data_IF_491833845964
#
_entry.id   IF_491833845964
#
_cell.length_a   1.000
_cell.length_b   1.000
_cell.length_c   1.000
_cell.angle_alpha   90.00
_cell.angle_beta   90.00
_cell.angle_gamma   90.00
#
_symmetry.space_group_name_H-M   'P 1'
#
loop_
_entity.id
_entity.type
_entity.pdbx_description
1 polymer ?
#
# COMPACT_ATOMS: atom_id res chain seq x y z
N UNK A 1 28.98 -5.17 8.17
CA UNK A 1 27.41 -4.34 8.30
C UNK A 1 26.11 -5.88 7.71
N UNK A 2 25.22 -6.01 8.45
CA UNK A 2 24.15 -7.44 7.67
C UNK A 2 23.02 -6.54 7.92
N UNK A 3 21.92 -6.11 7.25
CA UNK A 3 20.71 -6.57 7.15
C UNK A 3 19.77 -7.40 7.44
N UNK A 4 19.42 -8.02 8.19
CA UNK A 4 18.18 -9.21 8.31
C UNK A 4 16.59 -8.34 8.07
N UNK A 5 16.04 -9.13 7.56
CA UNK A 5 14.53 -8.61 7.16
C UNK A 5 13.82 -10.10 7.03
N UNK A 6 12.82 -9.90 8.43
CA UNK A 6 11.61 -10.69 8.63
C UNK A 6 10.33 -10.19 8.27
N UNK A 7 9.10 -10.73 7.49
CA UNK A 7 8.05 -10.54 7.36
C UNK A 7 7.23 -11.44 7.32
N UNK A 8 5.74 -11.10 8.11
CA UNK A 8 5.03 -11.81 8.55
C UNK A 8 3.69 -11.31 7.90
N UNK A 9 2.92 -11.92 7.33
CA UNK A 9 1.49 -11.67 6.68
C UNK A 9 0.18 -11.96 7.95
N UNK A 10 -0.59 -11.20 8.47
CA UNK A 10 -1.77 -11.50 8.96
C UNK A 10 -2.82 -11.10 7.92
N UNK A 11 -3.85 -12.69 7.83
CA UNK A 11 -4.65 -12.76 6.84
C UNK A 11 -5.54 -11.70 7.48
N UNK A 12 -6.28 -11.93 8.71
CA UNK A 12 -7.35 -11.39 9.26
C UNK A 12 -7.21 -9.87 9.48
N UNK A 13 -6.23 -9.30 9.72
CA UNK A 13 -5.84 -7.81 9.59
C UNK A 13 -5.31 -7.15 8.28
N UNK A 14 -4.92 -7.97 7.57
CA UNK A 14 -4.61 -7.80 5.85
C UNK A 14 -3.39 -7.10 6.14
N UNK A 15 -2.50 -7.52 7.29
CA UNK A 15 -1.16 -6.50 7.48
C UNK A 15 -0.19 -7.49 7.25
N UNK A 16 0.89 -6.26 6.71
CA UNK A 16 2.11 -7.20 6.42
C UNK A 16 3.10 -5.98 7.67
N UNK A 17 3.84 -7.37 8.31
CA UNK A 17 4.85 -6.24 9.47
C UNK A 17 5.96 -7.21 8.89
N UNK A 18 7.43 -6.23 8.42
CA UNK A 18 8.07 -6.17 8.50
C UNK A 18 9.28 -5.35 9.59
N UNK A 19 10.17 -6.64 9.91
CA UNK A 19 11.21 -6.30 10.90
C UNK A 19 12.82 -6.06 10.14
N UNK A 20 12.91 -4.92 10.30
CA UNK A 20 14.34 -4.43 9.75
C UNK A 20 15.30 -4.57 11.21
N UNK A 21 16.49 -5.37 11.00
CA UNK A 21 17.33 -5.35 11.90
C UNK A 21 19.03 -4.72 11.51
N UNK A 22 19.32 -3.89 11.14
CA UNK A 22 20.60 -3.32 10.98
C UNK A 22 21.63 -4.01 11.79
N UNK A 23 22.84 -4.18 11.73
CA UNK A 23 24.02 -4.77 12.70
C UNK A 23 24.96 -4.15 12.32
N UNK A 24 26.08 -3.35 12.95
CA UNK A 24 27.09 -2.91 12.78
C UNK A 24 27.70 -3.07 13.84
N UNK A 25 29.22 -2.84 14.02
CA UNK A 25 30.03 -2.95 14.67
C UNK A 25 29.69 -1.64 16.01
N UNK A 26 29.51 -2.79 16.98
CA UNK A 26 28.97 -1.95 18.32
C UNK A 26 27.54 -1.24 18.43
N UNK A 27 26.40 -1.75 17.30
CA UNK A 27 25.33 -1.05 17.61
C UNK A 27 24.35 -1.87 16.58
N UNK A 28 23.37 -2.43 17.26
CA UNK A 28 22.31 -3.21 16.60
C UNK A 28 20.42 -2.30 16.61
N UNK A 29 20.41 -2.10 15.14
CA UNK A 29 19.26 -1.21 15.52
C UNK A 29 18.38 -2.38 14.58
N UNK A 30 16.74 -1.88 15.36
CA UNK A 30 15.58 -2.31 14.92
C UNK A 30 14.74 -1.97 14.89
N UNK A 31 13.95 -1.81 13.50
CA UNK A 31 12.81 -1.51 12.95
C UNK A 31 11.92 -1.98 13.18
N UNK A 32 10.54 -1.41 13.07
CA UNK A 32 9.01 -2.63 12.75
C UNK A 32 8.40 -1.77 12.00
N UNK A 33 7.84 -2.14 10.72
CA UNK A 33 6.86 -1.28 10.05
C UNK A 33 5.64 -1.95 9.79
N UNK A 34 4.45 -1.62 9.52
CA UNK A 34 3.50 -2.23 9.62
C UNK A 34 2.37 -1.39 8.14
N UNK A 35 1.94 -2.37 7.66
CA UNK A 35 1.71 -1.91 6.73
C UNK A 35 -0.19 -2.50 6.29
N UNK A 36 -0.88 -1.70 5.94
CA UNK A 36 -1.97 -2.69 5.84
C UNK A 36 -2.45 -2.56 4.38
N UNK A 37 -2.55 -4.02 4.26
CA UNK A 37 -2.98 -3.96 1.98
C UNK A 37 -4.64 -3.82 2.26
N UNK A 38 -4.76 -3.03 0.98
CA UNK A 38 -5.94 -2.70 0.62
C UNK A 38 -6.20 -3.25 -0.57
N UNK A 39 -7.55 -3.94 -0.78
CA UNK A 39 -7.94 -4.16 -1.75
C UNK A 39 -8.01 -3.12 -2.71
N UNK A 40 -8.55 -3.71 -4.49
CA UNK A 40 -9.45 -2.63 -4.64
C UNK A 40 -10.55 -1.77 -5.19
N UNK A 41 -11.32 -3.03 -4.34
CA UNK A 41 -12.65 -2.95 -3.95
C UNK A 41 -12.66 -1.79 -3.02
N UNK A 42 -12.11 -2.60 -2.09
CA UNK A 42 -11.88 -1.58 -0.77
C UNK A 42 -11.72 -0.02 -0.96
N UNK A 43 -10.18 -0.11 -1.47
CA UNK A 43 -10.48 1.68 -1.93
C UNK A 43 -11.19 2.23 -2.94
N UNK A 44 -11.74 1.50 -3.53
CA UNK A 44 -12.96 2.40 -4.30
C UNK A 44 -13.66 2.42 -3.56
N UNK A 45 -14.09 2.03 -2.57
CA UNK A 45 -15.88 1.99 -1.87
C UNK A 45 -14.66 3.50 -0.90
N UNK A 46 -13.90 3.38 -0.36
CA UNK A 46 -13.22 4.23 0.47
C UNK A 46 -13.20 5.52 -0.30
N UNK A 47 -12.64 5.69 -1.47
CA UNK A 47 -12.77 6.91 -2.05
C UNK A 47 -14.09 6.95 -2.67
N UNK A 48 -14.67 6.72 -3.19
CA UNK A 48 -15.91 6.83 -3.43
C UNK A 48 -16.74 7.61 -1.86
N UNK A 49 -17.19 6.87 -1.18
CA UNK A 49 -17.53 7.55 -0.16
C UNK A 49 -16.68 8.72 0.42
N UNK A 50 -15.69 9.13 0.35
CA UNK A 50 -14.68 10.27 0.15
C UNK A 50 -15.29 11.63 -1.44
N UNK A 51 -16.23 10.93 -1.84
CA UNK A 51 -16.80 11.88 -3.03
C UNK A 51 -15.94 12.08 -4.02
N UNK A 52 -14.90 11.10 -4.23
CA UNK A 52 -14.19 11.13 -5.56
C UNK A 52 -14.42 9.44 -6.22
N UNK A 53 -13.84 10.07 -7.46
CA UNK A 53 -14.12 9.55 -8.41
C UNK A 53 -13.06 7.96 -9.12
N UNK A 54 -13.00 7.09 -9.74
CA UNK A 54 -11.70 7.14 -9.94
C UNK A 54 -11.96 6.33 -11.50
N UNK A 55 -10.55 7.26 -11.67
CA UNK A 55 -10.45 7.54 -13.24
C UNK A 55 -9.62 6.60 -14.23
N UNK A 56 -8.60 6.09 -13.05
CA UNK A 56 -7.72 4.78 -13.93
C UNK A 56 -6.86 4.16 -12.97
N UNK A 57 -7.11 3.21 -13.19
CA UNK A 57 -5.87 2.10 -12.28
C UNK A 57 -4.62 0.93 -12.72
N UNK A 58 -3.90 1.49 -12.15
CA UNK A 58 -2.58 0.50 -12.63
C UNK A 58 -1.88 -0.31 -11.51
N UNK A 59 -1.22 -1.51 -12.19
CA UNK A 59 -0.10 -2.69 -11.86
C UNK A 59 1.29 -1.91 -11.87
N UNK A 60 1.91 -0.43 -11.82
CA UNK A 60 2.64 0.12 -11.79
C UNK A 60 2.50 1.61 -12.44
N UNK A 61 3.99 2.43 -12.23
CA UNK A 61 4.22 3.37 -13.02
C UNK A 61 4.16 3.78 -14.04
N UNK A 62 4.42 2.69 -15.03
CA UNK A 62 4.56 2.79 -16.35
C UNK A 62 2.81 2.45 -17.03
N UNK A 63 2.39 2.82 -16.27
CA UNK A 63 0.55 2.53 -16.72
C UNK A 63 0.28 1.59 -17.03
N UNK A 64 0.72 -0.07 -16.80
CA UNK A 64 0.80 -0.79 -17.46
C UNK A 64 -0.77 -1.68 -16.83
N UNK A 65 -1.58 -2.18 -17.77
CA UNK A 65 -3.31 -2.75 -16.91
C UNK A 65 -2.85 -3.18 -15.23
N UNK A 66 -3.69 -3.47 -14.14
CA UNK A 66 -3.20 -4.13 -12.73
C UNK A 66 -3.67 -4.85 -12.97
N UNK A 67 -3.13 -6.22 -12.45
CA UNK A 67 -3.04 -7.72 -12.32
C UNK A 67 -2.76 -8.01 -10.79
N UNK A 68 -3.62 -9.59 -10.54
CA UNK A 68 -3.33 -9.97 -9.07
C UNK A 68 -2.28 -10.24 -9.51
N UNK A 69 -0.92 -10.08 -10.23
CA UNK A 69 0.46 -10.27 -9.62
C UNK A 69 1.57 -8.77 -9.88
N UNK A 70 0.71 -7.79 -9.94
CA UNK A 70 1.45 -6.69 -10.06
C UNK A 70 1.70 -6.05 -8.20
N UNK A 71 2.79 -5.64 -8.83
CA UNK A 71 3.61 -5.80 -7.04
C UNK A 71 3.06 -4.19 -6.12
N UNK A 72 2.48 -3.50 -7.26
CA UNK A 72 2.17 -2.13 -6.88
C UNK A 72 0.97 -1.63 -7.49
N UNK A 73 -0.20 -1.08 -6.83
CA UNK A 73 -1.46 -0.26 -7.08
C UNK A 73 -1.40 0.63 -7.53
N UNK A 74 -1.58 1.46 -8.54
CA UNK A 74 -1.51 2.68 -8.44
C UNK A 74 -3.09 3.45 -9.07
N UNK A 75 -3.59 4.31 -7.73
CA UNK A 75 -5.40 4.74 -8.13
C UNK A 75 -4.88 5.88 -8.64
N UNK A 76 -5.26 6.73 -9.74
CA UNK A 76 -5.56 7.93 -10.28
C UNK A 76 -7.13 8.66 -9.91
N UNK A 77 -7.49 8.99 -9.06
CA UNK A 77 -8.81 9.48 -8.74
C UNK A 77 -9.19 11.08 -8.80
N UNK A 78 -10.15 11.52 -9.16
CA UNK A 78 -10.45 12.82 -9.16
C UNK A 78 -11.69 12.67 -8.20
N UNK A 79 -11.80 13.99 -7.48
CA UNK A 79 -12.87 14.71 -6.61
C UNK A 79 -14.09 15.20 -7.37
N UNK A 80 -15.33 13.98 -7.07
CA UNK A 80 -16.38 14.85 -7.33
C UNK A 80 -16.58 16.24 -7.65
N UNK A 81 -16.76 17.14 -7.99
CA UNK A 81 -17.24 18.45 -8.10
C UNK A 81 -17.94 19.15 -7.14
N UNK A 82 -17.31 20.20 -6.18
CA UNK A 82 -18.66 20.29 -5.03
C UNK A 82 -19.73 21.10 -5.88
N UNK A 83 -20.82 20.12 -6.09
CA UNK A 83 -22.01 21.07 -6.29
C UNK A 83 -22.35 22.52 -5.05
N UNK A 84 -22.02 23.46 -5.07
CA UNK A 84 -22.23 24.97 -4.99
C UNK A 84 -23.71 24.94 -4.73
N UNK A 85 -24.44 24.52 -3.82
CA UNK A 85 -25.78 25.03 -3.58
C UNK A 85 -25.71 26.55 -3.39
#
# INVERSE_FOLDING_TARGET
RYTDVARQFDADENTVTEIFTLVSPGETQRYVLRYRLFSLDELSALLEKDGFNILATYGGYNRNPLTIASPVMVVVAQRKGRKVR
#
